data_IF_822969253837
#
_entry.id   IF_822969253837
#
_cell.length_a   1.000
_cell.length_b   1.000
_cell.length_c   1.000
_cell.angle_alpha   90.00
_cell.angle_beta   90.00
_cell.angle_gamma   90.00
#
_symmetry.space_group_name_H-M   'P 1'
#
loop_
_entity.id
_entity.type
_entity.pdbx_description
1 polymer ?
#
# COMPACT_ATOMS: atom_id res chain seq x y z
N UNK A 1 -7.81 -29.51 42.80
CA UNK A 1 -7.11 -28.25 43.52
C UNK A 1 -6.08 -27.45 43.61
N UNK A 2 -5.98 -26.38 43.75
CA UNK A 2 -7.07 -25.36 43.05
C UNK A 2 -6.78 -24.44 42.18
N UNK A 3 -7.58 -23.28 41.55
CA UNK A 3 -7.49 -22.64 40.96
C UNK A 3 -7.40 -21.14 41.23
N UNK A 4 -7.10 -20.25 40.38
CA UNK A 4 -7.06 -18.80 40.04
C UNK A 4 -5.90 -18.10 40.80
N UNK A 5 -5.44 -16.79 40.80
CA UNK A 5 -5.14 -15.36 40.72
C UNK A 5 -4.91 -14.52 39.69
N UNK A 6 -6.37 -13.78 39.32
CA UNK A 6 -6.64 -12.45 38.53
C UNK A 6 -5.75 -11.26 39.23
N UNK A 7 -5.00 -10.40 38.80
CA UNK A 7 -4.43 -9.39 39.55
C UNK A 7 -5.27 -8.18 38.74
N UNK A 8 -6.38 -8.04 39.36
CA UNK A 8 -6.61 -6.28 39.34
C UNK A 8 -5.85 -5.30 39.82
N UNK A 9 -5.79 -4.03 39.32
CA UNK A 9 -5.45 -3.09 40.24
C UNK A 9 -6.30 -2.09 39.66
N UNK A 10 -7.17 -1.54 40.38
CA UNK A 10 -7.93 -0.26 40.21
C UNK A 10 -7.19 0.76 40.84
N UNK A 11 -6.97 1.97 40.34
CA UNK A 11 -7.56 3.56 41.37
C UNK A 11 -7.14 3.85 42.49
N UNK A 12 -6.34 4.87 42.58
CA UNK A 12 -6.39 6.24 43.52
C UNK A 12 -5.89 7.50 42.95
N UNK A 13 -7.16 7.77 42.36
CA UNK A 13 -7.81 8.82 42.98
C UNK A 13 -6.88 10.40 43.33
N UNK A 14 -7.18 11.72 42.98
CA UNK A 14 -7.79 12.79 43.42
C UNK A 14 -6.83 13.95 43.73
N UNK A 15 -6.14 15.38 43.21
CA UNK A 15 -6.74 16.60 43.33
C UNK A 15 -6.29 17.22 44.14
N UNK A 16 -5.20 18.46 44.01
CA UNK A 16 -5.44 19.47 44.51
C UNK A 16 -4.99 21.30 43.51
N UNK A 17 -5.30 22.02 43.75
CA UNK A 17 -5.98 23.28 42.86
C UNK A 17 -4.69 24.62 42.81
N UNK A 18 -4.66 24.92 41.65
CA UNK A 18 -4.64 26.64 41.52
C UNK A 18 -3.02 27.15 41.85
N UNK A 19 -2.61 27.91 41.18
CA UNK A 19 -2.47 29.82 40.83
C UNK A 19 -2.11 30.12 40.16
N UNK A 20 -2.52 31.27 39.76
CA UNK A 20 -1.81 32.52 38.75
C UNK A 20 -1.93 32.37 37.38
N UNK A 21 -3.10 32.95 36.56
CA UNK A 21 -3.65 34.42 35.96
C UNK A 21 -1.85 34.84 35.35
N UNK A 22 -2.30 35.72 33.86
CA UNK A 22 -2.50 36.67 33.24
C UNK A 22 -0.51 36.29 31.90
N UNK A 23 -1.68 36.49 30.50
CA UNK A 23 -1.41 37.82 29.85
C UNK A 23 -1.67 37.38 28.85
N UNK A 24 -3.00 38.20 28.92
CA UNK A 24 -3.76 38.81 27.76
C UNK A 24 -3.01 39.68 26.44
N UNK A 25 -2.33 38.96 25.41
CA UNK A 25 -2.05 39.72 24.02
C UNK A 25 -3.04 39.22 23.24
N UNK A 26 -3.71 39.99 22.83
CA UNK A 26 -4.97 40.32 21.37
C UNK A 26 -4.11 40.68 20.05
N UNK A 27 -3.85 39.42 19.43
CA UNK A 27 -2.91 40.04 17.76
C UNK A 27 -4.39 39.04 17.24
N UNK A 28 -4.88 40.21 16.42
CA UNK A 28 -5.86 39.88 15.16
C UNK A 28 -5.09 38.49 14.19
N UNK A 29 -6.38 37.95 13.79
CA UNK A 29 -5.97 36.86 12.67
C UNK A 29 -5.26 37.25 11.63
N UNK A 30 -4.28 37.91 10.92
CA UNK A 30 -3.63 38.54 9.73
C UNK A 30 -3.96 37.39 8.75
N UNK A 31 -5.10 37.85 7.43
CA UNK A 31 -5.38 37.24 6.57
C UNK A 31 -3.92 37.07 5.94
N UNK A 32 -3.29 36.15 6.14
CA UNK A 32 -2.02 35.08 5.10
C UNK A 32 -2.21 34.22 5.12
N UNK A 33 -2.08 33.21 4.29
CA UNK A 33 -1.45 33.01 2.80
C UNK A 33 -1.67 32.13 1.91
N UNK A 34 -2.90 32.89 1.23
CA UNK A 34 -3.67 31.88 0.11
C UNK A 34 -2.64 31.37 -0.77
N UNK A 35 -1.63 31.76 -1.06
CA UNK A 35 -0.30 31.11 -1.90
C UNK A 35 0.38 30.15 -1.46
N UNK A 36 0.99 30.24 -0.22
CA UNK A 36 1.31 28.90 0.07
C UNK A 36 0.32 27.88 0.33
N UNK A 37 -0.92 27.92 0.41
CA UNK A 37 -2.13 27.06 0.20
C UNK A 37 -1.98 26.58 -1.12
N UNK A 38 -2.03 27.07 -1.89
CA UNK A 38 -1.98 27.37 -3.71
C UNK A 38 -1.02 26.32 -3.94
N UNK A 39 0.32 26.50 -3.94
CA UNK A 39 1.95 25.71 -3.30
C UNK A 39 1.75 24.21 -3.11
N UNK A 40 1.21 24.41 -1.94
CA UNK A 40 0.96 23.17 -1.01
C UNK A 40 -0.29 22.23 -1.79
N UNK A 41 -0.99 22.81 -2.57
CA UNK A 41 -2.17 22.32 -2.82
C UNK A 41 -1.85 21.88 -4.59
N UNK A 42 -0.71 22.52 -5.13
CA UNK A 42 -0.05 22.18 -6.24
C UNK A 42 1.20 21.43 -6.17
N UNK A 43 1.97 20.70 -4.89
CA UNK A 43 2.82 20.03 -4.74
C UNK A 43 1.77 18.78 -4.59
N UNK A 44 0.56 18.83 -4.11
CA UNK A 44 0.10 17.27 -3.90
C UNK A 44 -1.29 16.90 -5.10
N UNK A 45 -0.92 17.65 -6.16
CA UNK A 45 -1.91 17.43 -7.52
C UNK A 45 -0.84 16.49 -8.69
N UNK A 46 -0.80 15.17 -7.92
CA UNK A 46 -0.35 14.32 -9.03
C UNK A 46 -0.64 14.61 -10.44
N UNK A 47 0.15 15.20 -11.73
CA UNK A 47 -0.40 15.20 -12.92
C UNK A 47 -0.48 14.40 -13.06
N UNK A 48 -1.12 14.20 -14.44
CA UNK A 48 -0.82 13.09 -15.45
C UNK A 48 0.37 12.11 -15.95
N UNK A 49 1.13 11.43 -15.80
CA UNK A 49 1.86 10.46 -16.45
C UNK A 49 2.19 9.70 -17.37
N UNK A 50 2.55 10.20 -18.55
CA UNK A 50 2.39 9.50 -20.08
C UNK A 50 3.40 7.96 -19.69
N UNK A 51 4.41 7.87 -18.82
CA UNK A 51 5.01 6.87 -18.67
C UNK A 51 4.77 6.12 -17.51
N UNK A 52 4.25 6.13 -16.82
CA UNK A 52 3.90 5.74 -15.56
C UNK A 52 3.03 4.34 -16.04
N UNK A 53 2.14 3.85 -16.82
CA UNK A 53 1.60 2.50 -17.15
C UNK A 53 2.92 1.31 -17.53
N UNK A 54 3.79 2.38 -18.31
CA UNK A 54 4.77 1.73 -19.06
C UNK A 54 5.43 1.32 -18.06
N UNK A 55 5.71 1.68 -16.98
CA UNK A 55 6.85 1.78 -15.74
C UNK A 55 5.91 0.79 -15.20
N UNK A 56 5.06 0.64 -14.63
CA UNK A 56 4.24 -0.44 -14.15
C UNK A 56 4.10 -1.65 -14.46
N UNK A 57 3.43 -1.65 -15.64
CA UNK A 57 3.76 -3.16 -16.35
C UNK A 57 5.19 -3.70 -16.52
N UNK A 58 6.51 -2.89 -16.56
CA UNK A 58 7.97 -3.35 -16.47
C UNK A 58 7.79 -3.87 -15.02
N UNK A 59 7.47 -3.60 -13.94
CA UNK A 59 7.57 -3.71 -12.65
C UNK A 59 6.75 -5.05 -12.41
N UNK A 60 5.33 -5.28 -13.11
CA UNK A 60 4.65 -6.54 -13.04
C UNK A 60 5.97 -8.33 -13.61
N UNK A 61 6.75 -7.60 -14.68
CA UNK A 61 7.74 -8.23 -15.78
C UNK A 61 8.57 -9.29 -14.95
N UNK A 62 9.20 -7.80 -13.88
CA UNK A 62 10.08 -8.10 -13.02
C UNK A 62 9.92 -9.23 -11.76
N UNK A 63 8.97 -8.50 -11.34
CA UNK A 63 8.44 -9.12 -9.54
C UNK A 63 7.96 -10.66 -10.22
N UNK A 64 6.93 -10.95 -11.28
CA UNK A 64 6.85 -12.26 -12.04
C UNK A 64 8.26 -12.98 -12.31
N UNK A 65 8.70 -12.61 -12.69
CA UNK A 65 9.99 -13.22 -13.27
C UNK A 65 10.97 -13.59 -12.06
N UNK A 66 10.72 -12.42 -10.57
CA UNK A 66 11.45 -13.39 -9.46
C UNK A 66 10.55 -13.92 -9.04
N UNK A 67 9.38 -13.92 -8.91
CA UNK A 67 8.13 -15.09 -8.21
C UNK A 67 8.89 -16.56 -8.92
N UNK A 68 8.64 -16.80 -10.78
CA UNK A 68 9.27 -17.92 -10.86
C UNK A 68 10.77 -18.20 -10.63
N UNK A 69 11.43 -17.23 -10.16
CA UNK A 69 12.98 -17.80 -10.17
C UNK A 69 12.89 -18.76 -8.58
N UNK A 70 12.01 -17.89 -7.48
CA UNK A 70 11.50 -18.34 -6.49
C UNK A 70 11.29 -19.64 -6.15
N UNK A 71 10.30 -20.32 -7.25
CA UNK A 71 9.58 -21.24 -7.35
C UNK A 71 10.43 -22.20 -8.00
N UNK A 72 11.24 -22.14 -8.55
CA UNK A 72 12.36 -22.42 -8.92
C UNK A 72 13.25 -23.58 -8.22
N UNK A 73 14.15 -22.43 -7.31
CA UNK A 73 14.93 -22.43 -6.51
C UNK A 73 14.17 -23.32 -5.14
N UNK A 74 13.07 -22.97 -4.26
CA UNK A 74 12.11 -23.67 -4.09
C UNK A 74 12.20 -25.06 -4.38
N UNK A 75 11.94 -25.73 -5.17
CA UNK A 75 11.58 -26.86 -5.80
C UNK A 75 12.88 -27.77 -5.84
N UNK A 76 14.18 -26.71 -6.10
CA UNK A 76 15.87 -27.45 -6.03
C UNK A 76 16.24 -27.50 -4.87
N UNK A 77 15.23 -27.42 -3.64
CA UNK A 77 15.64 -26.96 -2.19
C UNK A 77 16.55 -26.10 -2.18
N UNK A 78 17.40 -25.11 -2.95
CA UNK A 78 18.40 -23.90 -3.12
C UNK A 78 17.69 -23.00 -2.09
N UNK A 79 17.97 -23.19 -1.26
CA UNK A 79 17.00 -22.49 0.24
C UNK A 79 18.01 -21.44 0.46
N UNK A 80 19.27 -21.41 0.68
CA UNK A 80 20.24 -20.31 0.40
C UNK A 80 19.92 -18.69 -0.66
N UNK A 81 19.43 -19.32 -2.23
CA UNK A 81 19.70 -18.51 -3.23
C UNK A 81 17.95 -18.05 -3.32
N UNK A 82 16.97 -19.08 -2.53
CA UNK A 82 15.76 -18.60 -2.24
C UNK A 82 15.24 -17.75 -1.18
N UNK A 83 15.88 -17.68 0.03
CA UNK A 83 16.49 -16.81 0.98
C UNK A 83 16.60 -14.82 0.19
N UNK A 84 17.65 -15.18 -0.50
CA UNK A 84 17.90 -13.91 -1.28
C UNK A 84 16.69 -13.18 -2.12
N UNK A 85 16.28 -14.16 -3.33
CA UNK A 85 15.36 -14.07 -4.30
C UNK A 85 13.57 -13.16 -3.73
N UNK A 86 13.48 -14.06 -2.46
CA UNK A 86 12.17 -13.78 -1.61
C UNK A 86 12.52 -12.29 -1.21
N UNK A 87 13.77 -11.70 -0.50
CA UNK A 87 14.29 -10.31 -0.25
C UNK A 87 14.28 -9.30 -1.04
N UNK A 88 14.80 -9.71 -2.67
CA UNK A 88 14.52 -9.03 -3.95
C UNK A 88 12.65 -8.79 -4.23
N UNK A 89 12.24 -9.81 -4.12
CA UNK A 89 11.30 -10.04 -4.51
C UNK A 89 10.11 -9.32 -3.69
N UNK A 90 10.05 -9.04 -2.06
CA UNK A 90 9.36 -8.25 -1.30
C UNK A 90 9.60 -6.65 -1.75
N UNK A 91 11.04 -6.49 -1.97
CA UNK A 91 11.79 -4.99 -2.26
C UNK A 91 10.68 -5.04 -3.35
N UNK A 92 11.06 -5.43 -4.41
CA UNK A 92 10.39 -5.08 -6.18
C UNK A 92 8.72 -4.98 -6.05
N UNK A 93 8.07 -5.84 -4.99
CA UNK A 93 6.96 -5.81 -4.80
C UNK A 93 6.38 -4.50 -4.15
N UNK A 94 7.42 -4.00 -2.47
CA UNK A 94 7.21 -2.85 -1.83
C UNK A 94 6.88 -1.66 -2.98
N UNK A 95 8.31 -1.46 -4.01
CA UNK A 95 8.19 0.10 -4.56
C UNK A 95 7.04 -0.19 -5.63
N UNK A 96 6.74 -1.24 -6.33
CA UNK A 96 5.82 -1.05 -6.59
C UNK A 96 4.46 -0.91 -6.92
N UNK A 97 4.02 -1.05 -4.83
CA UNK A 97 2.69 -0.64 -4.17
C UNK A 97 3.19 0.52 -4.54
N UNK A 98 3.98 0.99 -3.56
CA UNK A 98 4.13 2.73 -3.72
C UNK A 98 4.36 3.26 -4.78
N UNK A 99 4.12 3.24 -5.54
CA UNK A 99 4.74 4.15 -6.65
C UNK A 99 2.79 3.68 -7.31
N UNK A 100 2.06 2.79 -6.76
CA UNK A 100 0.88 2.82 -7.64
C UNK A 100 -0.03 3.60 -6.18
N UNK A 101 0.21 3.87 -5.02
CA UNK A 101 -0.50 4.27 -4.18
C UNK A 101 -0.34 6.18 -4.13
N UNK A 102 0.87 6.27 -4.36
CA UNK A 102 1.17 7.66 -4.39
C UNK A 102 1.11 8.52 -5.83
N UNK A 103 1.08 7.54 -7.15
CA UNK A 103 0.93 8.49 -8.01
C UNK A 103 -0.69 7.17 -9.52
N UNK A 104 -0.72 6.47 -9.12
CA UNK A 104 -1.99 5.95 -9.83
C UNK A 104 -3.43 6.34 -8.96
N UNK A 105 -3.14 5.71 -8.34
CA UNK A 105 -4.76 5.73 -6.51
C UNK A 105 -4.79 7.29 -6.62
N UNK A 106 -3.55 8.03 -6.03
CA UNK A 106 -3.60 9.15 -5.67
C UNK A 106 -4.54 9.87 -7.17
N UNK A 107 -3.86 9.93 -8.37
CA UNK A 107 -4.36 10.85 -9.48
C UNK A 107 -5.81 10.22 -9.87
N UNK A 108 -5.99 8.65 -9.90
CA UNK A 108 -7.58 8.27 -10.35
C UNK A 108 -8.75 8.98 -9.09
N UNK A 109 -8.44 8.97 -7.98
CA UNK A 109 -9.00 9.31 -6.67
C UNK A 109 -9.10 10.72 -6.87
N UNK A 110 -8.55 11.69 -7.38
CA UNK A 110 -8.33 13.39 -7.02
C UNK A 110 -9.50 13.52 -8.69
N UNK A 111 -9.00 12.72 -9.94
CA UNK A 111 -9.63 12.65 -10.53
C UNK A 111 -11.53 12.50 -10.88
N UNK A 112 -11.54 11.24 -10.14
CA UNK A 112 -13.37 10.93 -9.93
C UNK A 112 -13.80 11.97 -8.42
N UNK A 113 -13.10 12.59 -7.82
CA UNK A 113 -13.71 13.44 -6.68
C UNK A 113 -14.45 14.73 -7.28
N UNK A 114 -13.92 14.96 -8.50
CA UNK A 114 -14.88 15.99 -9.47
C UNK A 114 -15.60 15.60 -10.74
N UNK A 115 -16.28 14.11 -10.59
CA UNK A 115 -17.01 13.79 -11.07
C UNK A 115 -17.87 12.97 -10.35
N UNK A 116 -19.57 12.32 -11.01
CA UNK A 116 -20.18 11.68 -10.78
C UNK A 116 -19.90 10.75 -9.17
N UNK A 117 -20.96 10.75 -8.78
CA UNK A 117 -20.81 9.97 -7.15
C UNK A 117 -20.71 8.11 -7.89
N UNK A 118 -21.03 7.41 -8.72
CA UNK A 118 -20.70 6.47 -9.32
C UNK A 118 -18.91 5.71 -9.48
N UNK A 119 -18.77 6.94 -10.33
CA UNK A 119 -17.13 6.83 -10.48
C UNK A 119 -16.47 6.91 -9.42
N UNK A 120 -16.44 7.41 -8.34
CA UNK A 120 -15.93 7.85 -7.12
C UNK A 120 -16.07 6.01 -6.92
N UNK A 121 -17.25 6.25 -6.78
CA UNK A 121 -17.25 4.72 -5.64
C UNK A 121 -16.60 3.38 -6.36
N UNK A 122 -16.35 3.28 -7.84
CA UNK A 122 -15.93 2.21 -8.58
C UNK A 122 -14.26 2.54 -8.37
N UNK A 123 -13.22 3.74 -8.63
CA UNK A 123 -12.07 3.67 -7.87
C UNK A 123 -11.66 3.39 -6.50
N UNK A 124 -12.84 3.94 -5.65
CA UNK A 124 -12.51 3.45 -4.10
C UNK A 124 -12.72 2.29 -4.24
N UNK A 125 -13.67 1.37 -5.04
CA UNK A 125 -13.78 -0.17 -4.46
C UNK A 125 -12.30 -1.08 -5.22
N UNK A 126 -11.99 -0.25 -6.27
CA UNK A 126 -10.58 -0.85 -6.90
C UNK A 126 -9.69 -0.70 -5.95
N UNK A 127 -9.78 0.39 -5.41
CA UNK A 127 -8.30 0.53 -4.49
C UNK A 127 -8.18 -0.30 -3.35
N UNK A 128 -9.49 -0.40 -2.96
CA UNK A 128 -9.83 -1.36 -1.60
C UNK A 128 -9.60 -2.62 -1.84
N UNK A 129 -9.82 -3.07 -3.00
CA UNK A 129 -9.41 -4.65 -3.26
C UNK A 129 -8.06 -4.99 -3.65
N UNK A 130 -7.74 -3.91 -4.22
CA UNK A 130 -6.05 -4.04 -4.59
C UNK A 130 -5.23 -4.16 -3.40
N UNK A 131 -5.76 -2.83 -2.05
CA UNK A 131 -4.88 -3.09 -1.12
C UNK A 131 -5.13 -4.60 0.05
N UNK A 132 -6.34 -4.79 -0.31
CA UNK A 132 -6.75 -6.69 0.22
C UNK A 132 -5.40 -7.64 -0.01
N UNK A 133 -5.69 -7.52 -1.67
CA UNK A 133 -4.80 -8.58 -1.69
C UNK A 133 -3.30 -7.77 -1.53
N UNK A 134 -2.89 -6.67 -1.63
CA UNK A 134 -1.26 -6.67 -1.66
C UNK A 134 -1.02 -6.48 0.07
N UNK A 135 -2.22 -6.14 1.38
CA UNK A 135 -1.97 -7.36 2.54
C UNK A 135 -1.79 -8.65 2.59
N UNK A 136 -2.65 -9.15 1.86
CA UNK A 136 -2.26 -10.62 1.58
C UNK A 136 -1.04 -11.34 1.68
N UNK A 137 -0.30 -10.79 0.70
CA UNK A 137 0.87 -10.70 -0.30
C UNK A 137 1.93 -10.68 0.63
N UNK A 138 2.08 -9.48 1.80
CA UNK A 138 2.68 -8.75 2.58
C UNK A 138 2.80 -10.11 4.17
N UNK A 139 1.48 -10.30 4.04
CA UNK A 139 1.24 -11.15 5.42
C UNK A 139 2.34 -12.47 5.36
N UNK A 140 2.24 -12.95 4.35
CA UNK A 140 3.17 -14.07 3.50
C UNK A 140 4.90 -13.73 3.73
N UNK A 141 4.90 -12.66 3.19
CA UNK A 141 6.35 -12.15 3.22
C UNK A 141 7.16 -11.51 4.84
N UNK A 142 5.73 -11.52 5.38
CA UNK A 142 6.19 -10.84 6.94
C UNK A 142 6.33 -11.91 7.78
N UNK A 143 5.70 -13.43 7.27
CA UNK A 143 6.08 -14.54 8.25
C UNK A 143 7.49 -15.25 7.46
N UNK A 144 7.74 -14.97 6.31
CA UNK A 144 8.89 -15.47 5.51
C UNK A 144 10.02 -15.41 6.67
N UNK A 145 10.41 -13.99 6.86
CA UNK A 145 11.74 -14.39 7.69
C UNK A 145 11.81 -14.60 9.60
N UNK A 146 10.38 -14.93 10.09
CA UNK A 146 9.88 -15.40 11.65
C UNK A 146 9.90 -16.85 11.51
N UNK A 147 9.65 -17.51 10.18
CA UNK A 147 9.93 -18.74 9.85
C UNK A 147 10.67 -19.11 8.73
N UNK A 148 12.13 -18.98 8.80
CA UNK A 148 12.99 -19.30 7.78
C UNK A 148 12.62 -20.50 6.84
N UNK A 149 12.77 -20.42 5.30
CA UNK A 149 12.09 -21.49 4.45
C UNK A 149 13.33 -22.69 4.99
N UNK A 150 12.70 -24.19 5.60
CA UNK A 150 14.33 -24.72 5.78
C UNK A 150 13.74 -26.14 4.64
N UNK A 151 14.63 -27.19 4.93
CA UNK A 151 14.21 -28.60 3.98
C UNK A 151 12.99 -28.88 4.98
N UNK A 152 12.57 -28.93 6.43
CA UNK A 152 11.39 -29.72 6.85
C UNK A 152 10.07 -28.89 6.57
N UNK A 153 9.92 -27.93 6.52
CA UNK A 153 8.84 -27.06 5.47
C UNK A 153 8.81 -26.46 4.29
N UNK A 154 9.71 -26.89 3.41
CA UNK A 154 9.90 -26.34 1.88
C UNK A 154 8.73 -26.69 1.30
N UNK A 155 7.82 -27.61 1.27
CA UNK A 155 6.70 -28.16 0.79
C UNK A 155 5.48 -27.36 1.39
N UNK A 156 5.16 -27.07 2.41
CA UNK A 156 4.02 -26.04 2.94
C UNK A 156 4.37 -24.90 2.56
N UNK A 157 5.66 -24.34 2.44
CA UNK A 157 6.32 -22.87 1.75
C UNK A 157 5.82 -23.03 -0.01
N UNK A 158 6.01 -24.08 -0.18
CA UNK A 158 5.70 -24.09 -2.19
C UNK A 158 4.42 -24.22 -1.96
N UNK A 159 2.93 -24.77 -1.22
CA UNK A 159 1.87 -24.56 -1.38
C UNK A 159 1.07 -23.40 -1.23
N UNK A 160 1.35 -22.60 -0.06
CA UNK A 160 1.56 -21.59 0.53
C UNK A 160 1.93 -20.31 -0.50
N UNK A 161 2.85 -20.81 -1.45
CA UNK A 161 3.66 -19.81 -2.17
C UNK A 161 2.70 -19.55 -3.55
N UNK A 162 2.24 -20.86 -3.78
CA UNK A 162 1.78 -21.27 -4.65
C UNK A 162 0.13 -20.27 -5.01
N UNK A 163 -0.10 -20.21 -3.63
CA UNK A 163 -1.36 -19.45 -3.17
C UNK A 163 -1.59 -17.94 -3.61
N UNK A 164 0.26 -17.44 -2.65
CA UNK A 164 -0.25 -16.32 -3.19
C UNK A 164 0.49 -15.56 -4.48
N UNK A 165 1.06 -16.52 -5.55
CA UNK A 165 1.26 -16.70 -6.58
C UNK A 165 -0.04 -16.03 -7.46
N UNK A 166 -0.62 -16.50 -7.15
CA UNK A 166 -2.46 -16.76 -7.78
C UNK A 166 -2.92 -15.18 -7.35
N UNK A 167 -2.84 -14.57 -6.26
CA UNK A 167 -3.25 -13.82 -5.52
C UNK A 167 -2.48 -12.82 -6.46
N UNK A 168 -1.07 -12.57 -6.92
CA UNK A 168 -0.48 -11.95 -7.29
C UNK A 168 -0.95 -11.45 -9.02
N UNK A 169 -1.07 -12.64 -9.60
CA UNK A 169 -1.58 -12.64 -10.89
C UNK A 169 -3.09 -12.39 -11.07
N UNK A 170 -3.89 -12.75 -10.18
CA UNK A 170 -5.27 -11.71 -10.19
C UNK A 170 -5.10 -10.43 -10.01
N UNK A 171 -4.15 -9.63 -9.03
CA UNK A 171 -3.30 -8.22 -9.06
C UNK A 171 -3.93 -7.57 -10.30
N UNK A 172 -2.41 -8.42 -11.23
CA UNK A 172 -1.58 -8.06 -12.16
C UNK A 172 -2.95 -7.67 -13.45
N UNK A 173 -3.58 -8.87 -13.23
CA UNK A 173 -4.70 -8.99 -14.39
C UNK A 173 -5.74 -7.64 -14.63
N UNK A 174 -5.96 -7.69 -12.78
CA UNK A 174 -6.66 -6.45 -12.82
C UNK A 174 -6.71 -5.51 -13.08
N UNK A 175 -5.46 -4.56 -12.47
CA UNK A 175 -4.71 -3.80 -12.85
C UNK A 175 -4.68 -3.56 -14.35
N UNK A 176 -4.08 -3.93 -15.45
CA UNK A 176 -3.90 -4.26 -16.77
C UNK A 176 -5.52 -4.49 -17.31
N UNK A 177 -5.72 -4.94 -17.43
CA UNK A 177 -7.39 -4.74 -18.16
C UNK A 177 -8.38 -4.24 -17.34
N UNK A 178 -8.12 -3.27 -16.39
CA UNK A 178 -9.06 -2.17 -16.03
C UNK A 178 -9.06 -1.00 -14.92
N UNK A 179 -7.79 -0.98 -14.28
CA UNK A 179 -7.13 0.39 -13.64
C UNK A 179 -6.20 0.88 -15.20
N UNK A 180 -5.45 0.37 -15.62
CA UNK A 180 -4.53 0.87 -16.44
C UNK A 180 -5.36 2.09 -17.91
N UNK A 181 -6.21 1.39 -18.03
CA UNK A 181 -6.91 1.84 -19.67
C UNK A 181 -8.27 2.67 -18.91
N UNK A 182 -8.12 2.50 -16.84
CA UNK A 182 -9.12 3.83 -16.65
C UNK A 182 -7.92 4.97 -16.68
N UNK A 183 -6.95 5.20 -16.00
CA UNK A 183 -5.84 6.26 -16.05
C UNK A 183 -5.88 6.46 -17.75
N UNK A 184 -5.37 5.72 -18.56
CA UNK A 184 -5.03 6.30 -20.05
C UNK A 184 -6.39 6.93 -20.36
N UNK A 185 -7.13 6.50 -20.26
CA UNK A 185 -8.23 7.39 -20.90
C UNK A 185 -8.66 8.79 -20.02
N UNK A 186 -8.80 9.05 -18.76
CA UNK A 186 -8.26 10.13 -18.05
C UNK A 186 -8.19 11.18 -18.63
N UNK A 187 -6.47 11.18 -19.70
CA UNK A 187 -6.04 11.94 -20.35
C UNK A 187 -7.07 12.48 -20.92
N UNK A 188 -7.79 12.37 -21.94
CA UNK A 188 -8.54 12.70 -22.62
C UNK A 188 -9.69 13.67 -21.86
N UNK A 189 -10.32 13.59 -21.08
CA UNK A 189 -10.96 14.71 -19.92
C UNK A 189 -10.02 15.76 -19.61
N UNK A 190 -9.02 16.02 -19.46
CA UNK A 190 -8.10 17.09 -19.24
C UNK A 190 -7.37 18.14 -20.74
N UNK A 191 -8.46 17.49 -21.55
CA UNK A 191 -7.72 18.36 -22.87
C UNK A 191 -9.17 19.43 -23.03
N UNK A 192 -10.19 19.49 -22.44
CA UNK A 192 -11.04 20.36 -22.94
C UNK A 192 -11.35 21.63 -22.37
N UNK A 193 -10.44 23.02 -23.85
CA UNK A 193 -10.08 23.79 -23.29
C UNK A 193 -10.58 24.88 -24.55
#
# INVERSE_FOLDING_TARGET
>A
MPSLKVFSHKKKTKELAKESANNTVSSKPSISNSNNLKNDINSILHTYDVSLIGALENDHIQIMALYRKALKQAREKDIVSLQLTLVEFATEFTNHIQIEDERLYSYLKMMASSKSSTEQKVVAKFSSEMKNISISIFSFLSQSPCIPVTEDNIEFFLEEFKQMGALLEERIEREEKILYPIYKSSRKVVDIS
#
